data_IF_362870788713
#
_entry.id   IF_362870788713
#
_cell.length_a   1.000
_cell.length_b   1.000
_cell.length_c   1.000
_cell.angle_alpha   90.00
_cell.angle_beta   90.00
_cell.angle_gamma   90.00
#
_symmetry.space_group_name_H-M   'P 1'
#
loop_
_entity.id
_entity.type
_entity.pdbx_description
1 polymer ?
#
# COMPACT_ATOMS: atom_id res chain seq x y z
N UNK A 1 -0.62 5.03 -23.56
CA UNK A 1 0.32 4.17 -22.52
C UNK A 1 -0.63 3.69 -21.94
N UNK A 2 -1.12 2.02 -22.62
CA UNK A 2 -2.54 1.55 -21.66
C UNK A 2 -1.45 1.04 -20.40
N UNK A 3 -2.46 1.62 -19.35
CA UNK A 3 -1.56 1.21 -17.87
C UNK A 3 -2.32 -0.48 -17.42
N UNK A 4 -3.37 -0.81 -17.56
CA UNK A 4 -3.73 -1.89 -17.65
C UNK A 4 -3.31 -3.28 -18.41
N UNK A 5 -2.79 -2.68 -19.44
CA UNK A 5 -1.62 -3.91 -20.40
C UNK A 5 -0.26 -3.98 -19.40
N UNK A 6 0.19 -2.77 -18.99
CA UNK A 6 1.50 -3.10 -18.30
C UNK A 6 1.02 -3.30 -16.58
N UNK A 7 0.08 -3.27 -16.15
CA UNK A 7 -0.20 -3.94 -14.90
C UNK A 7 -0.25 -5.38 -15.20
N UNK A 8 -1.02 -6.09 -16.45
CA UNK A 8 -0.85 -7.24 -16.97
C UNK A 8 0.82 -8.26 -17.16
N UNK A 9 1.43 -7.10 -17.41
CA UNK A 9 3.07 -7.41 -17.58
C UNK A 9 3.76 -7.86 -16.41
N UNK A 10 3.07 -6.94 -15.08
CA UNK A 10 3.93 -6.40 -13.95
C UNK A 10 3.29 -8.09 -13.18
N UNK A 11 1.65 -8.47 -13.25
CA UNK A 11 1.36 -9.96 -12.91
C UNK A 11 2.01 -11.28 -13.55
N UNK A 12 2.45 -11.09 -14.74
CA UNK A 12 2.87 -11.92 -15.31
C UNK A 12 4.52 -12.45 -14.55
N UNK A 13 5.33 -11.02 -14.41
CA UNK A 13 6.28 -11.36 -13.67
C UNK A 13 6.35 -11.79 -12.43
N UNK A 14 5.06 -11.32 -11.28
CA UNK A 14 5.07 -11.81 -10.32
C UNK A 14 4.56 -13.19 -10.18
N UNK A 15 3.77 -13.39 -11.11
CA UNK A 15 3.86 -14.84 -11.10
C UNK A 15 4.73 -15.98 -11.23
N UNK A 16 5.83 -15.58 -11.72
CA UNK A 16 6.93 -16.30 -12.10
C UNK A 16 7.94 -16.29 -11.05
N UNK A 17 7.44 -15.35 -10.24
CA UNK A 17 8.55 -15.04 -8.74
C UNK A 17 9.61 -14.20 -9.17
N UNK A 18 9.80 -13.56 -10.37
CA UNK A 18 10.73 -12.92 -11.12
C UNK A 18 10.85 -11.06 -10.69
N UNK A 19 10.87 -11.05 -9.22
CA UNK A 19 10.64 -9.53 -8.05
C UNK A 19 11.62 -8.70 -9.28
N UNK A 20 13.19 -9.00 -9.74
CA UNK A 20 13.98 -7.74 -10.84
C UNK A 20 13.23 -7.66 -11.92
N UNK A 21 12.56 -8.58 -12.78
CA UNK A 21 12.06 -7.83 -13.76
C UNK A 21 10.26 -7.40 -13.65
N UNK A 22 9.74 -7.86 -12.56
CA UNK A 22 8.47 -6.81 -11.67
C UNK A 22 9.00 -5.72 -11.37
N UNK A 23 10.08 -5.19 -10.48
CA UNK A 23 10.22 -4.08 -10.35
C UNK A 23 10.58 -3.36 -11.73
N UNK A 24 11.06 -4.01 -12.58
CA UNK A 24 11.87 -3.41 -13.46
C UNK A 24 10.60 -2.41 -14.58
N UNK A 25 9.46 -3.71 -14.50
CA UNK A 25 8.44 -2.84 -15.17
C UNK A 25 7.19 -2.30 -14.54
N UNK A 26 7.59 -2.14 -13.00
CA UNK A 26 6.93 -1.41 -12.06
C UNK A 26 7.53 0.25 -12.73
N UNK A 27 9.08 0.47 -12.25
CA UNK A 27 9.51 1.67 -12.51
C UNK A 27 9.53 2.45 -13.59
N UNK A 28 9.36 1.32 -14.70
CA UNK A 28 9.35 1.58 -16.27
C UNK A 28 8.06 2.60 -16.43
N UNK A 29 7.02 1.61 -15.65
CA UNK A 29 5.43 2.01 -16.10
C UNK A 29 5.70 3.43 -15.14
N UNK A 30 6.24 3.71 -13.94
CA UNK A 30 5.84 4.90 -13.61
C UNK A 30 6.41 6.11 -13.82
N UNK A 31 7.84 6.03 -14.56
CA UNK A 31 8.31 6.69 -15.24
C UNK A 31 7.49 7.54 -16.56
N UNK A 32 7.28 6.81 -17.02
CA UNK A 32 6.08 6.72 -18.29
C UNK A 32 5.08 7.95 -17.69
N UNK A 33 4.03 7.06 -16.46
CA UNK A 33 3.10 7.52 -16.07
C UNK A 33 3.47 9.22 -15.98
N UNK A 34 4.70 9.22 -14.97
CA UNK A 34 5.48 10.81 -14.69
C UNK A 34 5.43 11.49 -15.65
N UNK A 35 6.41 11.18 -16.73
CA UNK A 35 6.94 11.83 -17.87
C UNK A 35 5.29 12.37 -18.79
N UNK A 36 4.25 11.84 -18.59
CA UNK A 36 3.43 12.39 -19.16
C UNK A 36 2.28 13.31 -18.66
N UNK A 37 2.45 12.45 -17.31
CA UNK A 37 1.19 13.49 -16.78
C UNK A 37 2.06 14.87 -16.59
N UNK A 38 3.39 14.94 -16.28
CA UNK A 38 3.89 16.63 -16.35
C UNK A 38 4.35 17.22 -17.65
N UNK A 39 3.89 16.61 -19.03
CA UNK A 39 4.13 16.99 -19.98
C UNK A 39 3.16 18.54 -20.28
N UNK A 40 3.40 19.53 -20.51
CA UNK A 40 2.79 20.80 -20.14
C UNK A 40 2.05 20.77 -19.34
N UNK A 41 2.28 20.36 -18.34
CA UNK A 41 1.40 20.80 -17.08
C UNK A 41 1.52 21.83 -16.43
N UNK A 42 0.36 22.31 -15.69
CA UNK A 42 0.61 23.38 -14.96
C UNK A 42 0.74 22.59 -13.32
N UNK A 43 0.97 23.74 -12.80
CA UNK A 43 1.57 23.12 -11.29
C UNK A 43 0.76 24.24 -10.16
N UNK A 44 0.28 23.61 -9.26
CA UNK A 44 -0.48 24.59 -8.30
C UNK A 44 -0.18 23.87 -6.70
N UNK A 45 0.43 24.56 -5.58
CA UNK A 45 0.53 24.48 -4.58
C UNK A 45 -0.28 24.63 -3.62
N UNK A 46 -1.05 23.70 -2.39
CA UNK A 46 -1.89 23.90 -1.67
C UNK A 46 -1.53 23.07 -0.50
N UNK A 47 -2.12 23.59 0.60
CA UNK A 47 -1.20 23.25 1.87
C UNK A 47 -2.56 22.67 3.00
N UNK A 48 -2.40 21.71 3.62
CA UNK A 48 -3.25 21.04 4.69
C UNK A 48 -2.50 20.81 6.34
N UNK A 49 -3.22 21.28 7.06
CA UNK A 49 -2.44 21.09 8.46
C UNK A 49 -0.48 21.69 8.35
N UNK A 50 0.18 21.26 8.57
CA UNK A 50 1.60 21.58 8.55
C UNK A 50 2.43 21.07 6.90
N UNK A 51 1.48 20.23 6.12
CA UNK A 51 2.37 20.22 4.88
C UNK A 51 1.81 20.67 3.34
N UNK A 52 2.92 20.51 2.79
CA UNK A 52 2.80 20.80 1.60
C UNK A 52 2.13 19.77 0.24
N UNK A 53 1.40 20.25 -0.23
CA UNK A 53 0.93 19.42 -1.25
C UNK A 53 0.83 20.07 -3.19
N UNK A 54 1.29 19.40 -3.96
CA UNK A 54 1.53 19.91 -5.07
C UNK A 54 0.03 18.99 -5.63
N UNK A 55 -0.47 19.98 -6.71
CA UNK A 55 -1.69 20.01 -7.73
C UNK A 55 -1.27 19.89 -9.26
N UNK A 56 -1.14 18.83 -9.72
CA UNK A 56 -1.03 18.60 -10.94
C UNK A 56 -2.10 19.23 -12.05
N UNK A 57 -2.13 20.09 -12.85
CA UNK A 57 -3.44 20.39 -13.77
C UNK A 57 -2.67 20.16 -15.28
N UNK A 58 -3.33 19.11 -15.84
CA UNK A 58 -3.36 18.85 -17.23
C UNK A 58 -4.41 18.76 -18.49
N UNK A 59 -4.05 18.94 -19.36
CA UNK A 59 -5.93 18.45 -20.08
C UNK A 59 -7.21 18.86 -19.57
N UNK A 60 -6.84 20.01 -19.07
CA UNK A 60 -8.46 19.98 -18.26
C UNK A 60 -8.65 19.22 -16.76
N UNK A 61 -8.11 18.69 -16.38
CA UNK A 61 -8.03 17.58 -15.72
C UNK A 61 -6.79 17.72 -14.39
N UNK A 62 -6.98 17.52 -13.00
CA UNK A 62 -6.56 17.53 -11.75
C UNK A 62 -5.89 16.93 -11.41
N UNK A 63 -4.81 16.42 -10.84
CA UNK A 63 -4.29 15.12 -9.93
C UNK A 63 -4.92 15.32 -8.43
N UNK A 64 -5.09 14.16 -8.03
CA UNK A 64 -5.13 14.27 -6.43
C UNK A 64 -3.91 15.27 -5.57
N UNK A 65 -4.19 15.61 -4.49
CA UNK A 65 -3.14 16.00 -3.99
C UNK A 65 -1.83 15.36 -3.69
N UNK A 66 -0.41 15.69 -3.99
CA UNK A 66 1.27 15.27 -3.70
C UNK A 66 1.77 15.63 -2.68
N UNK A 67 2.31 14.86 -1.65
CA UNK A 67 2.89 15.23 -0.74
C UNK A 67 4.21 15.46 -1.15
N UNK A 68 4.80 16.55 -1.40
CA UNK A 68 6.04 17.21 -2.14
C UNK A 68 7.20 16.99 -1.29
N UNK A 69 7.04 16.33 0.17
CA UNK A 69 8.04 16.51 0.81
C UNK A 69 8.80 14.81 0.90
N UNK A 70 7.56 13.99 0.25
CA UNK A 70 7.92 12.48 -0.04
C UNK A 70 7.86 12.20 -1.31
N UNK A 71 6.98 13.20 -2.11
CA UNK A 71 7.27 12.36 -3.39
C UNK A 71 8.61 13.25 -4.20
N UNK A 72 9.09 11.99 -4.45
CA UNK A 72 10.28 11.99 -5.62
C UNK A 72 10.48 11.36 -6.72
N UNK A 73 10.69 12.22 -8.23
CA UNK A 73 10.81 11.44 -9.17
C UNK A 73 11.76 10.11 -9.20
N UNK A 74 13.18 10.89 -8.55
CA UNK A 74 14.67 10.21 -8.94
C UNK A 74 14.29 8.87 -8.30
N UNK A 75 12.96 8.43 -7.14
CA UNK A 75 12.97 7.43 -6.85
C UNK A 75 12.26 6.49 -7.59
N UNK A 76 12.27 6.46 -8.61
CA UNK A 76 11.14 5.91 -9.53
C UNK A 76 12.29 4.84 -10.58
N UNK A 77 13.33 4.81 -9.90
CA UNK A 77 14.09 3.75 -10.45
C UNK A 77 14.62 2.23 -9.59
N UNK A 78 15.09 1.39 -10.02
CA UNK A 78 15.55 0.22 -9.54
C UNK A 78 16.40 0.37 -8.81
N UNK A 79 17.35 0.95 -9.05
CA UNK A 79 18.66 1.49 -8.00
C UNK A 79 18.00 1.93 -6.28
N UNK A 80 16.89 2.81 -7.25
CA UNK A 80 16.35 3.78 -5.71
C UNK A 80 15.10 3.24 -5.33
N UNK A 81 15.33 1.56 -5.02
CA UNK A 81 14.17 0.40 -4.20
C UNK A 81 15.10 -0.16 -3.28
N UNK A 82 14.20 -0.03 -2.35
CA UNK A 82 14.81 -0.27 -0.99
C UNK A 82 15.42 -1.71 -0.93
N UNK A 83 16.89 -1.36 -0.92
CA UNK A 83 17.33 -3.25 -1.08
C UNK A 83 17.60 -3.77 0.84
N UNK A 84 17.78 -4.76 0.54
CA UNK A 84 18.36 -5.77 2.12
C UNK A 84 19.81 -5.36 1.67
N UNK A 85 19.73 -4.11 2.27
CA UNK A 85 21.55 -3.87 2.77
C UNK A 85 21.42 -4.12 4.35
N UNK A 86 22.23 -4.80 4.83
CA UNK A 86 22.61 -4.92 5.99
C UNK A 86 23.59 -3.35 6.25
N UNK A 87 23.59 -2.57 6.88
CA UNK A 87 24.34 -1.55 6.98
C UNK A 87 23.43 -0.17 7.19
N UNK A 88 24.30 0.84 8.06
CA UNK A 88 23.63 2.39 7.72
C UNK A 88 23.67 2.79 6.71
N UNK A 89 23.46 2.37 5.24
CA UNK A 89 23.99 3.01 4.19
C UNK A 89 23.07 3.19 3.43
N UNK A 90 21.48 2.56 3.48
CA UNK A 90 20.42 2.38 2.58
C UNK A 90 19.97 4.10 2.38
N UNK A 91 20.66 4.88 1.72
CA UNK A 91 19.64 6.48 1.63
C UNK A 91 18.68 6.44 1.65
N UNK A 92 17.83 5.58 0.65
CA UNK A 92 16.54 5.65 -0.03
C UNK A 92 15.91 4.85 1.06
N UNK A 93 14.52 5.67 1.53
CA UNK A 93 13.27 5.42 2.50
C UNK A 93 12.78 4.63 1.45
N UNK A 94 12.02 3.35 2.27
CA UNK A 94 10.89 2.40 0.87
C UNK A 94 9.57 3.54 0.87
N UNK A 95 10.02 3.93 1.99
CA UNK A 95 8.64 5.03 1.84
C UNK A 95 8.51 6.11 0.55
N UNK A 96 9.47 6.67 0.45
CA UNK A 96 9.55 7.93 -0.46
C UNK A 96 9.81 7.16 -2.02
N UNK A 97 10.22 6.02 -1.92
CA UNK A 97 10.44 4.87 -3.31
C UNK A 97 8.94 4.59 -3.28
N UNK A 98 7.88 3.33 -2.40
CA UNK A 98 6.82 3.11 -2.79
C UNK A 98 5.99 4.52 -3.37
N UNK A 99 5.95 5.14 -2.27
CA UNK A 99 4.76 6.74 -2.78
C UNK A 99 4.73 7.48 -3.78
N UNK A 100 6.39 7.16 -4.60
CA UNK A 100 6.68 7.80 -5.93
C UNK A 100 5.97 7.44 -6.50
N UNK A 101 6.66 5.77 -6.85
CA UNK A 101 6.32 5.11 -7.86
C UNK A 101 4.36 4.77 -7.73
N UNK A 102 4.00 4.30 -6.82
CA UNK A 102 2.19 4.65 -6.49
C UNK A 102 1.39 5.82 -7.10
N UNK A 103 2.39 7.07 -7.05
CA UNK A 103 1.66 8.37 -6.87
C UNK A 103 2.03 8.87 -8.61
N UNK A 104 3.02 8.44 -8.90
CA UNK A 104 2.72 8.61 -10.53
C UNK A 104 2.31 7.92 -11.29
N UNK A 105 1.96 6.72 -11.46
CA UNK A 105 0.77 6.10 -12.19
C UNK A 105 -0.98 6.48 -11.29
N UNK A 106 -0.86 6.81 -10.06
CA UNK A 106 -2.19 7.60 -9.68
C UNK A 106 -2.28 9.34 -10.65
N UNK A 107 -1.29 9.63 -10.49
CA UNK A 107 -1.57 11.26 -11.14
C UNK A 107 -2.08 11.14 -13.06
N UNK A 108 -1.05 10.38 -13.29
CA UNK A 108 -1.18 10.01 -14.50
C UNK A 108 -3.32 9.68 -14.81
N UNK A 109 -3.72 8.59 -14.36
CA UNK A 109 -5.19 7.99 -14.25
C UNK A 109 -5.99 9.42 -13.66
N UNK A 110 -5.32 9.84 -12.97
CA UNK A 110 -5.81 11.46 -12.69
C UNK A 110 -6.07 12.59 -13.80
N UNK A 111 -5.71 12.31 -14.66
CA UNK A 111 -5.04 13.33 -15.73
C UNK A 111 -5.99 12.81 -17.39
N UNK A 112 -5.46 11.44 -17.51
CA UNK A 112 -5.80 10.72 -18.66
C UNK A 112 -7.27 10.04 -18.72
N UNK A 113 -7.41 9.45 -17.68
CA UNK A 113 -8.37 8.25 -17.69
C UNK A 113 -8.94 8.44 -16.09
N UNK A 114 -9.66 9.57 -15.82
CA UNK A 114 -10.60 9.98 -14.25
C UNK A 114 -11.78 9.04 -14.21
N UNK A 115 -12.25 8.42 -14.92
CA UNK A 115 -13.09 7.34 -15.15
C UNK A 115 -12.90 6.09 -14.47
N UNK A 116 -11.37 5.69 -14.79
CA UNK A 116 -10.47 4.53 -14.12
C UNK A 116 -10.25 4.33 -12.80
N UNK A 117 -11.41 4.52 -11.85
CA UNK A 117 -11.49 4.32 -10.52
C UNK A 117 -10.39 4.02 -9.97
N UNK A 118 -10.09 2.13 -10.13
CA UNK A 118 -9.81 1.14 -10.10
C UNK A 118 -7.93 0.85 -10.23
N UNK A 119 -8.05 1.63 -11.31
CA UNK A 119 -6.24 1.26 -11.66
C UNK A 119 -5.27 1.86 -10.76
N UNK A 120 -5.84 2.55 -10.38
CA UNK A 120 -4.21 3.43 -9.38
C UNK A 120 -4.04 2.33 -8.39
N UNK A 121 -4.93 1.65 -7.83
CA UNK A 121 -5.66 0.58 -6.64
C UNK A 121 -4.71 -0.44 -7.19
N UNK A 122 -5.15 -1.25 -8.14
CA UNK A 122 -4.82 -2.27 -8.72
C UNK A 122 -3.22 -2.04 -9.18
N UNK A 123 -2.19 -1.15 -9.15
CA UNK A 123 -1.17 -0.96 -9.20
C UNK A 123 0.13 -0.72 -8.20
N UNK A 124 -0.88 0.32 -7.67
CA UNK A 124 -0.12 0.35 -5.95
C UNK A 124 -0.12 -1.06 -4.98
N UNK A 125 -1.27 -1.83 -5.36
CA UNK A 125 -1.36 -3.60 -4.79
C UNK A 125 -0.20 -3.75 -5.48
N UNK A 126 0.24 -4.16 -6.56
CA UNK A 126 1.16 -4.83 -7.74
C UNK A 126 2.73 -4.13 -6.93
N UNK A 127 2.98 -2.69 -6.19
CA UNK A 127 4.12 -2.07 -6.07
C UNK A 127 3.99 -2.93 -4.83
N UNK A 128 3.29 -3.22 -3.88
CA UNK A 128 3.70 -3.67 -2.54
C UNK A 128 3.75 -5.04 -2.49
N UNK A 129 3.16 -5.89 -3.77
CA UNK A 129 3.15 -7.49 -3.51
C UNK A 129 4.84 -7.41 -4.08
N UNK A 130 5.48 -6.88 -5.07
CA UNK A 130 6.73 -6.82 -4.94
C UNK A 130 7.55 -6.71 -3.98
N UNK A 131 7.54 -5.96 -3.35
CA UNK A 131 7.87 -5.05 -2.05
C UNK A 131 7.95 -6.62 -0.91
N UNK A 132 6.88 -7.00 -0.71
CA UNK A 132 6.53 -7.75 0.37
C UNK A 132 7.52 -9.24 -0.28
N UNK A 133 7.10 -9.80 -1.27
CA UNK A 133 7.80 -10.70 -2.22
C UNK A 133 9.49 -11.15 -2.14
N UNK A 134 9.99 -9.40 -2.03
CA UNK A 134 11.47 -9.40 -2.10
C UNK A 134 11.91 -9.68 -0.61
N UNK A 135 11.01 -8.95 0.52
CA UNK A 135 11.21 -9.24 1.90
C UNK A 135 11.50 -10.79 2.26
N UNK A 136 9.86 -11.07 2.38
CA UNK A 136 9.81 -12.14 2.57
C UNK A 136 10.96 -13.82 2.16
N UNK A 137 10.65 -13.39 0.59
CA UNK A 137 10.97 -14.78 0.02
C UNK A 137 9.59 -15.83 -0.56
N UNK A 138 10.61 -16.91 -1.53
CA UNK A 138 10.08 -17.96 -1.71
C UNK A 138 9.19 -18.57 -0.91
N UNK A 139 9.56 -18.98 0.56
CA UNK A 139 9.08 -19.90 1.21
C UNK A 139 7.58 -19.82 1.77
N UNK A 140 7.37 -18.53 1.31
CA UNK A 140 6.01 -17.87 1.91
C UNK A 140 5.49 -18.26 0.83
N UNK A 141 3.95 -18.68 0.77
CA UNK A 141 2.78 -18.79 -0.15
C UNK A 141 1.97 -17.35 -0.08
N UNK A 142 1.82 -16.63 -1.32
CA UNK A 142 1.30 -15.11 -1.59
C UNK A 142 -0.07 -15.92 -2.15
N UNK A 143 -1.09 -14.74 -1.63
CA UNK A 143 -2.46 -14.91 -2.41
C UNK A 143 -2.99 -13.58 -2.54
N UNK A 144 -4.63 -13.71 -3.04
CA UNK A 144 -5.81 -12.74 -3.37
C UNK A 144 -6.58 -13.01 -2.26
N UNK A 145 -6.66 -14.43 -1.62
CA UNK A 145 -7.70 -14.93 -0.99
C UNK A 145 -7.03 -16.02 0.45
N UNK A 146 -7.73 -16.38 1.64
CA UNK A 146 -7.01 -16.79 2.71
C UNK A 146 -8.32 -18.02 2.63
N UNK A 147 -8.23 -19.31 2.28
CA UNK A 147 -9.30 -20.57 2.35
C UNK A 147 -9.14 -20.43 3.81
N UNK A 148 -10.45 -20.97 3.83
CA UNK A 148 -11.19 -21.18 5.37
C UNK A 148 -11.24 -22.33 5.38
N UNK A 149 -11.52 -23.12 6.89
CA UNK A 149 -12.04 -24.08 7.85
C UNK A 149 -13.43 -24.90 7.22
N UNK A 150 -13.82 -23.97 6.99
CA UNK A 150 -15.56 -24.21 6.32
C UNK A 150 -15.66 -24.09 4.55
N UNK A 151 -14.50 -24.49 4.31
CA UNK A 151 -14.49 -24.45 2.19
C UNK A 151 -14.69 -23.29 1.87
N UNK A 152 -14.69 -22.09 2.61
CA UNK A 152 -14.98 -20.50 2.10
C UNK A 152 -13.91 -20.06 1.79
N UNK A 153 -13.75 -18.91 0.69
CA UNK A 153 -12.84 -18.31 0.67
C UNK A 153 -12.85 -16.98 0.79
N UNK A 154 -12.24 -16.30 2.23
CA UNK A 154 -12.03 -14.88 2.35
C UNK A 154 -11.43 -13.93 1.18
N UNK A 155 -12.33 -13.04 0.43
CA UNK A 155 -11.47 -12.23 -0.96
C UNK A 155 -10.24 -11.41 0.39
N UNK A 156 -8.95 -11.27 -0.35
CA UNK A 156 -8.07 -10.04 0.58
C UNK A 156 -7.17 -9.06 -0.80
N UNK A 157 -6.97 -7.96 -0.45
CA UNK A 157 -5.77 -7.67 -1.53
C UNK A 157 -4.87 -8.00 -0.81
N UNK A 158 -4.20 -8.65 -0.42
CA UNK A 158 -2.47 -9.42 -0.40
C UNK A 158 -2.93 -10.44 1.04
N UNK A 159 -2.36 -11.82 0.68
CA UNK A 159 -2.92 -12.40 1.74
C UNK A 159 -1.21 -13.28 1.78
N UNK A 160 -0.73 -13.76 2.90
CA UNK A 160 0.44 -14.24 3.17
C UNK A 160 0.32 -15.62 4.11
N UNK A 161 0.80 -16.96 3.94
CA UNK A 161 1.19 -18.01 5.08
C UNK A 161 2.33 -18.03 4.89
N UNK A 162 2.82 -18.90 6.25
CA UNK A 162 4.36 -19.73 5.81
C UNK A 162 3.69 -21.46 4.93
N UNK A 163 4.51 -21.95 4.98
CA UNK A 163 4.22 -23.38 4.22
C UNK A 163 3.33 -24.22 5.43
N UNK A 164 3.67 -24.37 6.44
CA UNK A 164 2.74 -24.93 7.31
C UNK A 164 0.64 -24.57 7.29
N UNK A 165 1.05 -23.30 6.55
CA UNK A 165 0.10 -22.45 6.99
C UNK A 165 -0.95 -22.56 8.41
N UNK A 166 0.15 -22.45 9.49
CA UNK A 166 -0.34 -22.08 11.35
C UNK A 166 -0.19 -20.45 11.17
N UNK A 167 0.35 -19.95 10.64
CA UNK A 167 0.37 -17.95 10.87
C UNK A 167 0.02 -17.66 9.65
N UNK A 168 -0.74 -16.12 9.20
CA UNK A 168 -0.32 -15.70 8.54
C UNK A 168 -0.93 -14.00 8.51
N UNK A 169 -0.35 -13.65 7.96
CA UNK A 169 -0.71 -11.83 7.50
C UNK A 169 -1.65 -11.76 6.58
N UNK A 170 -2.19 -10.72 6.44
CA UNK A 170 -3.26 -10.15 5.85
C UNK A 170 -2.77 -8.57 5.25
N UNK A 171 -2.65 -8.01 3.98
CA UNK A 171 -2.44 -6.85 4.12
C UNK A 171 -3.78 -6.59 2.98
N UNK A 172 -4.70 -5.40 3.45
CA UNK A 172 -5.07 -4.08 2.66
C UNK A 172 -4.07 -3.60 2.03
N UNK A 173 -4.47 -3.31 0.67
CA UNK A 173 -4.10 -2.25 -0.15
C UNK A 173 -4.54 -1.53 -0.70
N UNK A 174 -4.49 0.24 -0.25
CA UNK A 174 -5.62 0.97 -0.76
C UNK A 174 -4.79 1.95 -1.37
N UNK A 175 -5.45 3.25 -1.66
CA UNK A 175 -4.68 4.52 -2.12
C UNK A 175 -4.84 5.25 -0.55
N UNK A 176 -6.68 5.34 -0.45
CA UNK A 176 -6.91 5.77 0.26
C UNK A 176 -8.56 5.24 0.88
N UNK A 177 -8.78 4.97 2.24
CA UNK A 177 -9.25 3.90 3.19
C UNK A 177 -11.13 4.53 2.58
N UNK A 178 -11.55 5.48 3.03
CA UNK A 178 -12.58 5.96 2.60
C UNK A 178 -13.63 5.17 3.56
N UNK A 179 -15.20 4.96 3.09
CA UNK A 179 -15.96 3.85 3.38
C UNK A 179 -15.34 2.54 3.88
N UNK A 180 -14.46 2.07 2.81
CA UNK A 180 -14.08 1.19 2.76
C UNK A 180 -12.60 0.73 3.65
N UNK A 181 -12.61 0.94 4.59
CA UNK A 181 -11.60 0.94 5.71
C UNK A 181 -12.16 -0.51 6.82
N UNK A 182 -13.73 -0.48 6.51
CA UNK A 182 -14.90 -1.06 7.29
C UNK A 182 -14.12 -2.71 6.91
N UNK A 183 -14.01 -3.00 5.47
CA UNK A 183 -13.99 -4.19 4.93
C UNK A 183 -12.35 -4.86 5.70
N UNK A 184 -11.45 -3.74 5.92
CA UNK A 184 -10.19 -4.41 6.58
C UNK A 184 -10.94 -5.38 8.46
N UNK A 185 -11.14 -4.40 9.01
CA UNK A 185 -11.89 -5.09 9.81
C UNK A 185 -12.91 -6.36 9.86
N UNK A 186 -13.82 -5.76 9.04
CA UNK A 186 -15.12 -7.11 8.60
C UNK A 186 -13.92 -8.43 8.15
N UNK A 187 -13.11 -8.19 7.73
CA UNK A 187 -12.61 -9.92 7.14
C UNK A 187 -11.43 -10.14 7.93
N UNK A 188 -11.35 -9.46 8.62
CA UNK A 188 -10.26 -9.83 10.09
C UNK A 188 -11.41 -10.60 11.07
N UNK A 189 -12.22 -10.30 11.54
CA UNK A 189 -13.30 -10.42 12.61
C UNK A 189 -13.78 -12.00 11.95
N UNK A 190 -14.14 -12.01 10.20
CA UNK A 190 -14.34 -13.30 9.95
C UNK A 190 -13.04 -14.61 9.85
N UNK A 191 -11.86 -13.95 9.70
CA UNK A 191 -10.90 -14.96 9.89
C UNK A 191 -10.69 -15.13 11.59
N UNK A 192 -11.38 -14.19 12.66
CA UNK A 192 -10.43 -14.64 14.44
C UNK A 192 -11.73 -15.80 14.36
N UNK A 193 -12.67 -15.39 13.96
CA UNK A 193 -13.55 -16.46 13.41
C UNK A 193 -14.03 -18.37 13.08
N UNK A 194 -13.44 -18.03 12.26
CA UNK A 194 -13.03 -19.41 10.81
C UNK A 194 -11.44 -19.91 11.40
N UNK A 195 -10.76 -19.20 11.49
CA UNK A 195 -9.25 -19.65 11.72
C UNK A 195 -9.07 -18.63 12.85
N UNK A 196 -9.26 -19.35 13.95
CA UNK A 196 -8.67 -18.36 15.70
C UNK A 196 -7.28 -18.54 15.43
N UNK A 197 -6.80 -16.93 15.99
CA UNK A 197 -5.35 -17.14 16.45
C UNK A 197 -4.15 -16.87 15.26
N UNK A 198 -4.55 -17.10 14.02
CA UNK A 198 -3.96 -17.39 12.98
C UNK A 198 -3.73 -16.08 12.02
N UNK A 199 -4.81 -15.58 11.75
CA UNK A 199 -4.19 -14.57 10.83
C UNK A 199 -4.49 -13.10 12.00
N UNK A 200 -3.37 -12.51 11.36
CA UNK A 200 -3.64 -10.81 11.83
C UNK A 200 -3.68 -9.80 10.39
N UNK A 201 -4.35 -8.75 10.50
CA UNK A 201 -4.76 -7.59 9.08
C UNK A 201 -3.88 -6.33 9.31
N UNK A 202 -3.12 -6.01 8.64
CA UNK A 202 -2.56 -4.69 8.38
C UNK A 202 -2.81 -3.89 7.27
N UNK A 203 -3.41 -2.69 7.35
CA UNK A 203 -3.38 -1.66 6.36
C UNK A 203 -1.98 -1.11 6.03
N UNK A 204 -2.26 -0.89 4.47
CA UNK A 204 -0.92 -0.56 3.36
C UNK A 204 -1.86 0.95 3.06
N UNK A 205 -1.63 1.94 3.46
CA UNK A 205 -2.15 2.78 2.68
C UNK A 205 -1.79 4.05 1.43
N UNK A 206 -1.69 4.46 0.53
CA UNK A 206 -0.85 5.27 0.19
C UNK A 206 -1.35 7.17 1.19
N UNK A 207 -2.43 7.52 1.28
CA UNK A 207 -2.67 8.45 1.87
C UNK A 207 -4.24 8.72 2.48
N UNK A 208 -4.99 9.59 3.13
CA UNK A 208 -6.15 10.26 3.02
C UNK A 208 -6.78 11.30 2.23
N UNK A 209 -5.85 11.89 1.62
CA UNK A 209 -5.90 13.21 0.71
C UNK A 209 -7.23 13.49 0.13
N UNK A 210 -7.86 13.99 -0.25
CA UNK A 210 -9.35 14.53 -1.12
C UNK A 210 -8.81 15.91 -1.86
N UNK A 211 -9.26 16.02 -3.42
CA UNK A 211 -9.34 17.01 -3.69
C UNK A 211 -10.51 18.01 -2.81
N UNK A 212 -10.28 19.05 -2.00
CA UNK A 212 -11.55 19.73 -1.92
C UNK A 212 -12.14 21.06 -2.38
N UNK A 213 -12.30 20.92 -3.97
CA UNK A 213 -12.81 22.17 -4.97
C UNK A 213 -11.56 22.26 -5.57
N UNK A 214 -11.40 23.30 -6.80
CA UNK A 214 -9.95 23.28 -7.56
C UNK A 214 -8.62 22.97 -6.80
N UNK A 215 -8.40 24.08 -6.19
CA UNK A 215 -6.94 24.57 -5.58
C UNK A 215 -6.48 23.60 -3.83
N UNK A 216 -7.40 22.84 -3.49
CA UNK A 216 -7.73 22.97 -1.87
C UNK A 216 -7.34 21.44 -1.83
N UNK A 217 -6.96 20.76 -0.84
CA UNK A 217 -6.93 19.93 -0.18
C UNK A 217 -7.29 19.38 1.43
N UNK A 218 -7.64 17.98 1.50
CA UNK A 218 -8.37 17.56 2.50
C UNK A 218 -8.16 16.10 2.91
N UNK A 219 -7.81 15.81 4.42
CA UNK A 219 -7.82 14.30 4.94
C UNK A 219 -9.31 14.35 4.98
N UNK A 220 -9.67 13.32 4.29
CA UNK A 220 -10.48 12.27 5.08
C UNK A 220 -10.48 11.22 5.61
N UNK A 221 -10.37 11.74 7.35
CA UNK A 221 -10.20 10.80 8.38
C UNK A 221 -11.43 10.55 8.98
N UNK A 222 -11.68 9.03 9.71
CA UNK A 222 -12.82 8.73 10.63
C UNK A 222 -12.16 8.03 11.73
N UNK A 223 -11.56 8.68 12.90
CA UNK A 223 -10.61 8.02 13.91
C UNK A 223 -11.19 7.53 14.64
N UNK A 224 -12.19 7.90 15.09
CA UNK A 224 -13.37 7.69 16.12
C UNK A 224 -14.03 5.87 15.65
N UNK A 225 -14.28 5.68 14.18
CA UNK A 225 -15.07 4.75 13.65
C UNK A 225 -13.90 3.71 13.77
N UNK A 226 -12.84 3.89 13.34
CA UNK A 226 -11.82 2.97 13.70
C UNK A 226 -11.55 2.39 14.87
N UNK A 227 -11.66 3.31 16.26
CA UNK A 227 -11.46 2.79 17.78
C UNK A 227 -12.45 1.87 17.43
N UNK A 228 -14.07 2.04 17.17
CA UNK A 228 -15.27 1.94 17.14
C UNK A 228 -15.19 0.33 16.70
N UNK A 229 -14.18 0.20 15.31
CA UNK A 229 -14.04 -1.41 14.59
C UNK A 229 -13.03 -2.00 15.27
N UNK A 230 -11.96 -1.30 16.14
CA UNK A 230 -11.07 -2.11 17.08
C UNK A 230 -11.34 -2.69 18.32
N UNK A 231 -12.37 -1.84 18.91
CA UNK A 231 -13.28 -2.31 19.69
C UNK A 231 -14.71 -3.35 19.46
N UNK A 232 -15.21 -3.38 18.07
CA UNK A 232 -16.15 -4.24 18.22
C UNK A 232 -16.22 -5.19 17.12
N UNK A 233 -15.49 -4.83 16.22
CA UNK A 233 -14.91 -6.07 15.10
C UNK A 233 -14.34 -6.64 15.37
N UNK A 234 -12.37 -6.90 15.37
CA UNK A 234 -11.26 -7.21 15.77
C UNK A 234 -10.26 -6.51 16.22
N UNK A 235 -9.33 -6.79 17.20
CA UNK A 235 -8.38 -6.63 17.80
C UNK A 235 -7.27 -7.06 17.10
N UNK A 236 -7.65 -7.70 15.88
CA UNK A 236 -6.46 -8.21 15.07
C UNK A 236 -6.16 -7.56 13.88
N UNK A 237 -6.62 -6.21 14.06
CA UNK A 237 -5.85 -5.18 13.12
C UNK A 237 -4.59 -4.69 13.72
N UNK A 238 -3.74 -4.79 13.45
CA UNK A 238 -2.49 -3.83 14.51
C UNK A 238 -1.68 -3.25 13.72
N UNK A 239 -1.85 -2.85 12.74
CA UNK A 239 -0.79 -1.86 12.23
C UNK A 239 -1.92 -0.91 10.59
N UNK A 240 -1.42 0.15 10.50
CA UNK A 240 -1.68 0.96 9.33
C UNK A 240 -0.52 1.41 8.80
N UNK A 241 0.09 1.52 7.86
CA UNK A 241 1.54 1.54 7.17
C UNK A 241 0.93 2.50 5.81
N UNK A 242 1.16 4.07 6.18
CA UNK A 242 1.03 4.95 5.38
C UNK A 242 2.03 5.93 4.46
N UNK A 243 2.33 6.24 3.26
CA UNK A 243 2.86 6.50 2.18
C UNK A 243 2.74 8.07 2.77
N UNK A 244 1.70 8.74 3.07
CA UNK A 244 1.36 10.05 4.20
C UNK A 244 0.84 10.06 5.06
N UNK A 245 1.32 9.82 6.28
CA UNK A 245 0.54 9.39 7.31
C UNK A 245 -0.47 11.09 7.79
N UNK A 246 -1.51 10.15 7.30
CA UNK A 246 -2.84 11.49 8.00
C UNK A 246 -2.71 11.89 9.30
N UNK A 247 -2.65 13.17 9.31
CA UNK A 247 -2.54 13.80 10.76
C UNK A 247 -4.08 13.63 11.60
N UNK A 248 -5.49 13.58 10.95
CA UNK A 248 -6.21 13.38 11.75
C UNK A 248 -6.44 11.79 12.12
N UNK A 249 -5.42 10.91 12.12
CA UNK A 249 -5.70 9.57 12.39
C UNK A 249 -4.79 9.24 13.65
N UNK A 250 -3.79 10.42 14.46
CA UNK A 250 -3.28 9.70 15.73
C UNK A 250 -3.76 9.32 16.59
N UNK A 251 -5.22 9.82 16.53
CA UNK A 251 -6.29 8.84 17.79
C UNK A 251 -6.21 7.69 17.87
N UNK A 252 -6.37 7.37 16.60
CA UNK A 252 -6.25 5.09 15.89
C UNK A 252 -4.96 4.56 17.15
N UNK A 253 -4.10 5.38 17.59
CA UNK A 253 -3.63 4.67 18.51
C UNK A 253 -3.72 4.45 19.74
N UNK A 254 -4.86 4.79 20.03
CA UNK A 254 -5.50 5.28 21.62
C UNK A 254 -6.59 3.21 21.41
N UNK A 255 -6.89 2.83 20.17
CA UNK A 255 -7.55 1.89 19.87
C UNK A 255 -6.33 1.23 19.67
N UNK A 256 -5.09 0.67 19.86
CA UNK A 256 -4.27 -0.05 19.48
C UNK A 256 -3.53 -1.04 18.36
N UNK A 257 -3.96 0.35 17.74
CA UNK A 257 -3.60 0.32 16.22
C UNK A 257 -2.35 1.19 15.98
N UNK A 258 -0.87 0.67 15.63
CA UNK A 258 0.34 1.49 15.54
C UNK A 258 -0.13 1.78 13.85
N UNK A 259 -0.10 3.09 13.98
CA UNK A 259 0.09 4.01 12.53
C UNK A 259 1.87 4.10 12.45
N UNK A 260 2.53 3.88 11.24
CA UNK A 260 3.78 4.14 10.91
C UNK A 260 3.56 4.35 9.17
N UNK A 261 5.15 4.39 8.71
CA UNK A 261 5.42 5.40 7.54
C UNK A 261 5.10 3.58 6.89
N UNK A 262 5.36 3.35 5.22
CA UNK A 262 6.02 2.80 4.61
C UNK A 262 6.99 1.72 5.19
N UNK A 263 8.00 2.91 5.79
CA UNK A 263 9.15 2.34 6.32
C UNK A 263 9.22 1.24 7.25
N UNK A 264 8.30 1.37 8.56
CA UNK A 264 8.24 0.49 9.32
C UNK A 264 7.49 -1.29 8.60
N UNK A 265 6.61 -0.86 7.38
CA UNK A 265 6.28 -2.26 6.98
C UNK A 265 7.64 -3.57 6.60
N UNK A 266 8.83 -3.09 6.26
CA UNK A 266 10.07 -3.90 6.39
C UNK A 266 10.09 -4.61 7.84
N UNK A 267 10.09 -3.80 8.63
CA UNK A 267 10.09 -4.11 9.89
C UNK A 267 9.31 -5.11 10.70
N UNK A 268 8.08 -4.82 10.45
CA UNK A 268 7.06 -5.38 10.11
C UNK A 268 6.94 -6.71 9.81
N UNK A 269 7.48 -7.07 8.54
CA UNK A 269 7.47 -8.30 7.55
C UNK A 269 8.73 -9.38 8.31
N UNK A 270 9.82 -8.40 8.42
CA UNK A 270 11.01 -8.95 9.50
C UNK A 270 10.65 -9.98 10.35
N UNK A 271 9.55 -9.01 11.38
CA UNK A 271 9.00 -10.05 12.65
C UNK A 271 8.21 -10.89 12.18
N UNK A 272 7.28 -10.43 11.62
CA UNK A 272 6.61 -11.50 11.03
C UNK A 272 7.45 -13.16 10.43
N UNK A 273 8.22 -13.05 9.63
CA UNK A 273 9.00 -13.81 9.31
C UNK A 273 9.51 -14.92 10.55
N UNK A 274 10.57 -14.28 11.47
CA UNK A 274 10.72 -15.03 12.83
C UNK A 274 9.96 -15.63 13.44
N UNK A 275 8.59 -15.07 13.57
CA UNK A 275 7.39 -15.48 14.22
C UNK A 275 6.78 -16.81 13.41
N UNK A 276 7.17 -17.05 12.07
CA UNK A 276 6.57 -18.21 11.85
C UNK A 276 7.64 -19.13 11.83
N UNK A 277 8.57 -18.68 11.53
CA UNK A 277 10.11 -19.87 11.40
C UNK A 277 10.29 -20.25 13.12
N UNK A 278 9.54 -19.51 13.93
CA UNK A 278 10.02 -19.56 15.83
C UNK A 278 8.68 -20.98 15.65
N UNK A 279 7.21 -20.55 14.92
CA UNK A 279 6.34 -21.61 15.11
C UNK A 279 6.60 -22.76 14.37
N UNK A 280 7.55 -22.59 13.52
CA UNK A 280 7.27 -24.50 12.16
C UNK A 280 8.61 -24.63 13.40
N UNK A 281 9.15 -24.46 14.09
CA UNK A 281 9.95 -25.25 15.19
C UNK A 281 9.41 -25.67 16.30
N UNK A 282 8.26 -25.72 16.94
CA UNK A 282 7.53 -25.92 17.88
C UNK A 282 6.19 -27.09 17.30
N UNK A 283 6.07 -26.98 16.56
CA UNK A 283 4.87 -28.08 15.76
C UNK A 283 5.48 -29.18 15.20
#
# INVERSE_FOLDING_TARGET
>A
MDLQSAIKAIDTHIKEANHQEALSAITRTANECHSKAIEGATFKECRYSNKKYLLIDNRGETSRPINIEIWDPRHQSPAAWPQNKSGLESAESANASIYSLATSAAIFIDIYSPSSRKTPGTFFERVIRVFIGEKLGPEFAYGSFVPTSAGIKVSTDISITNQARTTGLVLAAKITTRERISQVFTQQRILDVLEPQKYTSCLVALSEMQRSGQDNAREVCTPDQWILYQMCLSQNVTHAFYGDIPSGLGRVTKGGISLLSLDGLEEHLQRFKQQAEAAQNQA
#
